data_IF_464137280623
#
_entry.id   IF_464137280623
#
_cell.length_a   1.000
_cell.length_b   1.000
_cell.length_c   1.000
_cell.angle_alpha   90.00
_cell.angle_beta   90.00
_cell.angle_gamma   90.00
#
_symmetry.space_group_name_H-M   'P 1'
#
loop_
_entity.id
_entity.type
_entity.pdbx_description
1 polymer ?
#
# COMPACT_ATOMS: atom_id res chain seq x y z
N UNK A 1 8.28 -3.52 5.43
CA UNK A 1 6.79 -3.38 5.47
C UNK A 1 5.87 -2.52 4.80
N UNK A 2 6.59 -2.44 3.70
CA UNK A 2 5.89 -2.07 2.61
C UNK A 2 4.77 -1.12 2.38
N UNK A 3 3.86 -1.50 2.70
CA UNK A 3 2.14 -0.64 2.28
C UNK A 3 2.55 0.62 3.04
N UNK A 4 3.35 1.61 2.53
CA UNK A 4 3.21 2.72 2.81
C UNK A 4 1.73 3.12 3.03
N UNK A 5 1.37 4.00 4.57
CA UNK A 5 0.11 3.80 5.09
C UNK A 5 -0.90 4.13 3.75
N UNK A 6 -0.51 5.08 2.85
CA UNK A 6 -1.47 5.81 1.38
C UNK A 6 -3.25 4.78 1.22
N UNK A 7 -2.94 3.51 1.98
CA UNK A 7 -4.10 3.03 1.60
C UNK A 7 -5.68 3.29 2.90
N UNK A 8 -4.54 3.57 3.76
CA UNK A 8 -5.37 3.90 5.00
C UNK A 8 -5.57 5.57 4.87
N UNK A 9 -4.14 6.38 4.28
CA UNK A 9 -4.20 7.49 4.38
C UNK A 9 -5.63 8.38 3.55
N UNK A 10 -5.50 7.83 2.05
CA UNK A 10 -6.73 8.50 1.42
C UNK A 10 -8.09 8.08 1.76
N UNK A 11 -8.64 7.28 2.27
CA UNK A 11 -9.92 7.34 3.29
C UNK A 11 -9.96 8.50 4.00
N UNK A 12 -9.21 8.34 4.75
CA UNK A 12 -9.01 9.47 6.11
C UNK A 12 -8.55 10.72 6.06
N UNK A 13 -8.53 11.10 4.92
CA UNK A 13 -7.53 12.87 4.57
C UNK A 13 -9.49 12.68 4.10
N UNK A 14 -10.16 12.05 2.78
CA UNK A 14 -11.38 12.21 2.27
C UNK A 14 -12.39 12.66 3.67
N UNK A 15 -12.44 11.41 4.41
CA UNK A 15 -13.77 10.97 5.64
C UNK A 15 -13.32 11.86 6.53
N UNK A 16 -11.92 12.23 7.30
CA UNK A 16 -11.80 12.57 8.41
C UNK A 16 -11.87 13.79 8.00
N UNK A 17 -10.61 14.28 7.25
CA UNK A 17 -9.90 16.28 6.51
C UNK A 17 -11.74 16.43 5.89
N UNK A 18 -12.18 15.59 5.33
CA UNK A 18 -12.87 16.78 4.43
C UNK A 18 -12.19 17.22 2.93
N UNK A 19 -10.98 16.69 2.91
CA UNK A 19 -10.33 17.42 1.68
C UNK A 19 -10.72 16.73 0.13
N UNK A 20 -10.84 17.81 -0.45
CA UNK A 20 -11.90 17.21 -2.11
C UNK A 20 -10.25 16.18 -2.87
N UNK A 21 -10.92 15.45 -3.30
CA UNK A 21 -10.18 13.99 -3.71
C UNK A 21 -9.67 14.15 -4.36
N UNK A 22 -8.78 16.06 -5.35
CA UNK A 22 -8.45 15.98 -6.24
C UNK A 22 -7.18 16.25 -5.46
N UNK A 23 -6.82 17.52 -4.20
CA UNK A 23 -5.69 17.46 -3.38
C UNK A 23 -5.25 16.11 -2.93
N UNK A 24 -6.33 15.29 -2.17
CA UNK A 24 -5.91 14.09 -1.39
C UNK A 24 -4.29 13.54 -2.12
N UNK A 25 -5.14 12.92 -3.96
CA UNK A 25 -4.37 12.04 -4.45
C UNK A 25 -2.68 12.83 -4.87
N UNK A 26 -2.65 13.83 -4.72
CA UNK A 26 -1.24 14.95 -5.31
C UNK A 26 -0.94 14.80 -3.70
N UNK A 27 -1.09 14.90 -2.40
CA UNK A 27 -0.88 15.04 -1.08
C UNK A 27 0.12 13.84 -0.86
N UNK A 28 -1.05 12.59 -1.05
CA UNK A 28 -0.90 11.61 -0.86
C UNK A 28 0.39 10.56 -1.49
N UNK A 29 0.60 10.82 -2.56
CA UNK A 29 1.88 10.21 -3.48
C UNK A 29 3.07 11.20 -3.16
N UNK A 30 3.06 12.37 -2.80
CA UNK A 30 4.27 13.36 -2.54
C UNK A 30 4.71 12.44 -1.39
N UNK A 31 4.08 12.30 -0.14
CA UNK A 31 3.88 11.72 0.90
C UNK A 31 4.95 10.09 1.01
N UNK A 32 4.09 9.30 0.19
CA UNK A 32 4.24 8.07 -0.44
C UNK A 32 5.98 8.18 -0.81
N UNK A 33 6.38 8.77 -1.38
CA UNK A 33 7.54 8.81 -2.34
C UNK A 33 8.71 9.33 -0.84
N UNK A 34 8.48 9.89 -0.25
CA UNK A 34 9.92 9.85 1.27
C UNK A 34 10.00 9.28 1.69
N UNK A 35 8.55 8.67 1.99
CA UNK A 35 8.72 7.62 2.92
C UNK A 35 9.10 5.95 2.75
N UNK A 36 8.23 5.98 1.14
CA UNK A 36 9.22 5.01 0.30
C UNK A 36 10.80 4.68 0.22
N UNK A 37 11.03 6.44 -0.29
CA UNK A 37 12.68 6.29 -0.11
C UNK A 37 13.42 5.87 1.15
N UNK A 38 12.79 7.06 1.84
CA UNK A 38 13.49 6.48 3.61
C UNK A 38 13.57 5.26 3.92
N UNK A 39 11.95 4.34 3.81
CA UNK A 39 12.36 2.80 3.97
C UNK A 39 12.99 2.03 3.52
N UNK A 40 13.00 2.26 1.99
CA UNK A 40 14.31 1.71 1.12
C UNK A 40 15.23 1.67 1.01
N UNK A 41 16.28 3.13 1.58
CA UNK A 41 17.34 3.80 2.13
C UNK A 41 17.80 2.57 3.49
N UNK A 42 16.64 2.61 4.67
CA UNK A 42 16.68 2.11 5.62
C UNK A 42 16.69 0.43 5.39
N UNK A 43 16.08 -0.17 4.85
CA UNK A 43 16.26 -1.25 4.51
C UNK A 43 17.70 -1.99 3.49
N UNK A 44 17.89 -0.96 2.95
CA UNK A 44 19.46 -1.48 2.16
C UNK A 44 20.82 -1.49 2.80
N UNK A 45 20.31 -0.20 3.88
CA UNK A 45 21.55 -0.18 4.83
C UNK A 45 21.64 -1.10 5.95
N UNK A 46 20.63 -1.44 6.55
CA UNK A 46 20.14 -2.42 7.90
C UNK A 46 20.46 -3.94 7.43
N UNK A 47 19.60 -4.16 6.07
CA UNK A 47 19.56 -5.63 5.74
C UNK A 47 20.40 -6.26 4.94
N UNK A 48 21.38 -4.76 4.05
CA UNK A 48 22.05 -5.27 3.10
C UNK A 48 21.82 -6.22 2.02
N UNK A 49 20.55 -7.05 1.78
CA UNK A 49 19.87 -7.90 0.71
C UNK A 49 19.14 -7.15 -0.44
N UNK A 50 20.05 -6.12 -1.16
CA UNK A 50 18.69 -5.29 -2.01
C UNK A 50 19.04 -5.76 -2.88
N UNK A 51 18.20 -6.49 -3.59
CA UNK A 51 18.45 -7.08 -5.19
C UNK A 51 18.31 -6.18 -5.76
N UNK A 52 19.05 -5.39 -6.54
CA UNK A 52 19.14 -4.18 -7.66
C UNK A 52 18.19 -4.93 -8.98
N UNK A 53 18.12 -6.22 -9.13
CA UNK A 53 17.69 -6.64 -10.46
C UNK A 53 16.07 -6.95 -10.38
N UNK A 54 15.48 -7.41 -9.09
CA UNK A 54 14.38 -7.06 -8.67
C UNK A 54 13.87 -5.97 -8.77
N UNK A 55 14.62 -4.81 -7.59
CA UNK A 55 14.33 -3.55 -7.58
C UNK A 55 14.08 -3.13 -9.09
N UNK A 56 14.68 -3.02 -9.73
CA UNK A 56 14.62 -2.38 -11.20
C UNK A 56 13.28 -3.21 -12.12
N UNK A 57 12.57 -4.84 -11.69
CA UNK A 57 12.05 -5.15 -12.85
C UNK A 57 10.63 -4.44 -12.04
N UNK A 58 10.60 -4.26 -10.63
CA UNK A 58 9.82 -3.72 -9.71
C UNK A 58 9.19 -2.48 -9.85
N UNK A 59 10.76 -1.54 -10.32
CA UNK A 59 10.56 -0.15 -10.64
C UNK A 59 9.82 -0.19 -12.13
N UNK A 60 10.36 -0.90 -13.41
CA UNK A 60 9.69 -0.83 -14.46
C UNK A 60 8.10 -1.18 -14.60
N UNK A 61 7.71 -2.79 -13.83
CA UNK A 61 6.19 -2.58 -13.73
C UNK A 61 5.50 -1.74 -13.11
N UNK A 62 5.78 -1.29 -11.82
CA UNK A 62 5.68 -0.45 -11.19
C UNK A 62 4.54 1.23 -11.73
N UNK A 63 6.02 1.51 -12.82
CA UNK A 63 5.64 2.92 -13.21
C UNK A 63 4.83 2.66 -14.62
N UNK A 64 4.90 0.95 -15.23
CA UNK A 64 3.94 0.88 -16.39
C UNK A 64 2.63 0.77 -16.15
N UNK A 65 2.49 -0.25 -14.86
CA UNK A 65 1.07 -0.64 -14.29
C UNK A 65 0.51 0.74 -13.66
N UNK A 66 1.55 1.71 -12.59
CA UNK A 66 0.52 3.14 -12.61
C UNK A 66 0.15 3.99 -13.76
N UNK A 67 1.17 3.87 -14.58
CA UNK A 67 0.75 4.84 -16.28
C UNK A 67 -0.46 4.23 -16.43
N UNK A 68 -0.60 2.91 -16.90
CA UNK A 68 -1.95 2.29 -17.50
C UNK A 68 -3.21 2.40 -16.58
N UNK A 69 -2.92 2.41 -15.14
CA UNK A 69 -4.07 2.22 -13.71
C UNK A 69 -4.62 4.07 -13.52
N UNK A 70 -3.83 5.17 -13.74
CA UNK A 70 -4.05 5.83 -14.00
C UNK A 70 -4.86 6.90 -15.36
N UNK A 71 -4.99 6.53 -16.44
CA UNK A 71 -4.94 6.42 -17.56
C UNK A 71 -6.66 5.14 -17.93
N UNK A 72 -6.50 4.41 -17.51
CA UNK A 72 -7.95 3.91 -17.24
C UNK A 72 -8.95 4.50 -15.85
N UNK A 73 -8.35 4.93 -15.07
CA UNK A 73 -8.73 5.43 -13.53
C UNK A 73 -9.57 7.11 -14.13
N UNK A 74 -9.25 7.52 -15.04
CA UNK A 74 -9.72 9.10 -15.29
C UNK A 74 -11.06 8.33 -16.68
N UNK A 75 -11.46 7.15 -16.98
CA UNK A 75 -12.75 7.05 -17.51
C UNK A 75 -13.82 6.63 -16.29
N UNK A 76 -13.39 6.57 -14.96
CA UNK A 76 -14.49 6.39 -14.21
C UNK A 76 -14.43 7.40 -13.44
N UNK A 77 -16.00 7.78 -13.30
CA UNK A 77 -16.68 8.87 -12.35
C UNK A 77 -16.03 8.69 -10.84
N UNK A 78 -15.57 9.63 -10.32
CA UNK A 78 -14.80 10.04 -9.05
C UNK A 78 -15.83 9.26 -7.84
N UNK A 79 -17.55 8.74 -7.98
CA UNK A 79 -17.99 8.21 -7.09
C UNK A 79 -17.83 6.47 -7.51
N UNK A 80 -17.67 6.08 -8.87
CA UNK A 80 -17.40 4.84 -9.11
C UNK A 80 -15.92 4.28 -8.23
N UNK A 81 -15.14 5.55 -8.33
CA UNK A 81 -13.73 4.89 -8.21
C UNK A 81 -13.80 5.28 -6.39
N UNK A 82 -14.61 6.15 -5.95
CA UNK A 82 -14.67 6.35 -4.36
C UNK A 82 -15.76 4.67 -4.00
N UNK A 83 -16.56 4.09 -4.39
CA UNK A 83 -17.47 3.16 -4.26
C UNK A 83 -16.41 1.52 -4.53
N UNK A 84 -15.49 1.70 -5.35
CA UNK A 84 -14.75 0.88 -5.78
C UNK A 84 -13.45 0.61 -4.68
N UNK A 85 -12.90 1.88 -4.23
CA UNK A 85 -12.09 1.80 -3.03
C UNK A 85 -12.51 1.30 -1.75
N UNK A 86 -13.92 1.85 -1.32
CA UNK A 86 -14.33 0.98 -0.34
C UNK A 86 -14.60 -0.16 -0.27
N UNK A 87 -15.08 -0.52 -1.43
CA UNK A 87 -14.81 -2.62 -1.41
C UNK A 87 -14.12 -2.81 -1.18
N UNK A 88 -12.94 -2.84 -1.81
CA UNK A 88 -11.41 -2.86 -1.56
C UNK A 88 -11.27 -2.73 -0.43
N UNK A 89 -11.25 -1.94 0.47
CA UNK A 89 -11.56 -1.58 1.85
C UNK A 89 -12.10 -3.10 3.24
N UNK A 90 -13.44 -2.57 2.74
CA UNK A 90 -14.32 -3.62 3.48
C UNK A 90 -13.82 -5.06 3.20
N UNK A 91 -13.42 -5.55 2.02
CA UNK A 91 -12.80 -7.20 1.74
C UNK A 91 -11.97 -6.84 2.37
N UNK A 92 -10.61 -6.21 2.49
CA UNK A 92 -9.02 -6.19 3.18
C UNK A 92 -9.55 -6.95 4.69
N UNK A 93 -10.72 -5.74 4.82
CA UNK A 93 -11.45 -5.66 6.87
C UNK A 93 -11.81 -7.24 6.36
N UNK A 94 -12.60 -7.39 5.81
CA UNK A 94 -13.33 -8.70 6.23
C UNK A 94 -11.96 -9.83 6.38
N UNK A 95 -11.23 -10.24 5.41
CA UNK A 95 -10.32 -11.25 5.52
C UNK A 95 -9.42 -11.05 6.21
N UNK A 96 -9.39 -9.88 7.15
CA UNK A 96 -8.18 -9.92 8.58
C UNK A 96 -9.48 -10.19 9.41
N UNK A 97 -10.45 -9.92 9.52
CA UNK A 97 -11.48 -10.71 10.23
C UNK A 97 -11.57 -11.94 10.11
N UNK A 98 -11.86 -12.62 8.93
CA UNK A 98 -11.73 -14.04 8.99
C UNK A 98 -10.21 -14.73 9.41
N UNK A 99 -9.49 -14.37 9.29
CA UNK A 99 -7.85 -14.66 9.35
C UNK A 99 -7.60 -14.52 10.91
N UNK A 100 -8.74 -14.17 11.59
CA UNK A 100 -8.76 -13.85 13.14
C UNK A 100 -9.33 -15.10 14.09
N UNK A 101 -10.53 -15.24 12.82
CA UNK A 101 -11.93 -16.11 13.22
C UNK A 101 -11.48 -17.92 13.30
N UNK A 102 -10.60 -18.03 12.11
CA UNK A 102 -10.10 -19.27 11.14
C UNK A 102 -9.01 -19.52 12.16
N UNK A 103 -8.58 -20.50 12.41
CA UNK A 103 -7.38 -21.17 13.00
C UNK A 103 -6.21 -20.91 11.87
N UNK A 104 -4.96 -20.18 12.96
CA UNK A 104 -3.95 -20.19 11.68
C UNK A 104 -3.31 -20.95 11.26
N UNK A 105 -2.77 -21.98 9.87
CA UNK A 105 -2.70 -22.72 9.52
C UNK A 105 -1.09 -22.98 10.15
N UNK A 106 -0.43 -22.02 10.66
CA UNK A 106 1.00 -22.10 11.28
C UNK A 106 1.16 -21.92 12.64
N UNK A 107 0.98 -23.52 13.16
CA UNK A 107 1.54 -23.48 14.31
C UNK A 107 2.81 -23.08 15.15
N UNK A 108 3.55 -22.00 15.48
CA UNK A 108 4.32 -21.63 16.66
C UNK A 108 5.76 -21.39 15.38
N UNK A 109 6.08 -20.21 15.40
CA UNK A 109 7.78 -20.38 15.45
C UNK A 109 7.74 -19.19 16.53
N UNK A 110 8.20 -20.05 17.65
CA UNK A 110 8.84 -19.15 18.77
C UNK A 110 10.15 -19.34 18.17
N UNK A 111 10.81 -18.27 17.71
CA UNK A 111 12.23 -18.04 17.59
C UNK A 111 12.47 -17.52 18.92
N UNK A 112 12.90 -18.79 19.72
CA UNK A 112 13.84 -18.74 20.93
C UNK A 112 14.99 -17.76 20.57
N UNK A 113 15.46 -17.22 21.04
CA UNK A 113 16.25 -16.31 21.45
C UNK A 113 17.28 -17.35 22.15
N UNK A 114 18.34 -17.78 21.77
CA UNK A 114 19.04 -18.93 22.22
C UNK A 114 20.52 -18.52 21.84
N UNK A 115 21.14 -17.49 22.60
CA UNK A 115 22.90 -17.19 22.40
C UNK A 115 23.34 -16.66 21.08
#
# INVERSE_FOLDING_TARGET
MGVGGGFLMVPAMIYILGMPTKVVVGTSLYQVIFVAAFTTLMHAITTQAVDIMLALVLILGGVVGAQVGSRLGLRFNAEQLRILLALMVLAVAGRIALDLVLPPDELYSIVVTGR
#
